data_IF_699837478154
#
_entry.id   IF_699837478154
#
_cell.length_a   1.000
_cell.length_b   1.000
_cell.length_c   1.000
_cell.angle_alpha   90.00
_cell.angle_beta   90.00
_cell.angle_gamma   90.00
#
_symmetry.space_group_name_H-M   'P 1'
#
loop_
_entity.id
_entity.type
_entity.pdbx_description
1 polymer ?
#
# COMPACT_ATOMS: atom_id res chain seq x y z
N UNK A 1 -19.77 -8.74 -17.99
CA UNK A 1 -19.20 -9.19 -18.79
C UNK A 1 -18.67 -9.58 -18.72
N UNK A 2 -18.24 -11.12 -18.44
CA UNK A 2 -16.76 -11.87 -18.17
C UNK A 2 -16.01 -11.82 -19.28
N UNK A 3 -14.98 -11.55 -19.60
CA UNK A 3 -13.93 -11.10 -20.10
C UNK A 3 -13.21 -12.73 -20.50
N UNK A 4 -13.72 -13.35 -21.41
CA UNK A 4 -12.82 -14.71 -21.41
C UNK A 4 -11.60 -14.80 -21.44
N UNK A 5 -11.14 -15.34 -20.68
CA UNK A 5 -9.85 -15.47 -20.45
C UNK A 5 -8.80 -16.82 -20.88
N UNK A 6 -7.84 -16.47 -22.26
CA UNK A 6 -7.25 -17.72 -23.22
C UNK A 6 -6.36 -18.20 -21.91
N UNK A 7 -6.57 -19.59 -21.31
CA UNK A 7 -5.56 -20.58 -21.10
C UNK A 7 -4.60 -21.01 -21.90
N UNK A 8 -3.71 -20.96 -21.30
CA UNK A 8 -2.49 -21.77 -22.16
C UNK A 8 -1.42 -22.56 -21.28
N UNK A 9 -1.80 -23.57 -21.56
CA UNK A 9 -1.22 -24.99 -20.84
C UNK A 9 0.23 -25.28 -21.29
N UNK A 10 0.70 -25.49 -20.20
CA UNK A 10 2.42 -26.29 -20.09
C UNK A 10 2.49 -26.86 -19.46
N UNK A 11 3.64 -28.14 -19.56
CA UNK A 11 4.04 -29.13 -19.23
C UNK A 11 5.60 -28.36 -18.09
N UNK A 12 6.15 -27.38 -18.46
CA UNK A 12 7.38 -26.97 -17.98
C UNK A 12 6.97 -25.87 -16.80
N UNK A 13 5.82 -25.58 -16.10
CA UNK A 13 5.83 -24.44 -14.99
C UNK A 13 6.62 -24.81 -14.10
N UNK A 14 7.27 -26.08 -13.93
CA UNK A 14 8.61 -26.07 -12.61
C UNK A 14 7.45 -26.63 -11.51
N UNK A 15 8.09 -25.33 -10.55
CA UNK A 15 7.29 -25.66 -9.24
C UNK A 15 5.77 -24.36 -8.89
N UNK A 16 5.50 -23.90 -10.40
CA UNK A 16 4.13 -22.98 -9.78
C UNK A 16 2.77 -23.49 -10.78
N UNK A 17 1.92 -23.49 -10.55
CA UNK A 17 0.66 -23.76 -11.24
C UNK A 17 -0.34 -22.82 -11.97
N UNK A 18 0.14 -21.43 -12.01
CA UNK A 18 -0.27 -20.84 -13.10
C UNK A 18 0.53 -19.36 -12.89
N UNK A 19 0.61 -18.52 -14.15
CA UNK A 19 1.34 -17.38 -14.35
C UNK A 19 -0.05 -16.29 -14.87
N UNK A 20 -0.56 -15.40 -13.73
CA UNK A 20 -1.67 -14.64 -14.30
C UNK A 20 -1.04 -13.23 -15.37
N UNK A 21 0.53 -13.15 -15.12
CA UNK A 21 1.37 -12.34 -15.85
C UNK A 21 2.73 -12.87 -15.96
N UNK A 22 3.94 -12.47 -16.12
CA UNK A 22 4.92 -12.29 -16.74
C UNK A 22 5.66 -12.08 -15.28
N UNK A 23 5.37 -11.35 -14.34
CA UNK A 23 6.07 -10.94 -13.13
C UNK A 23 5.14 -11.56 -11.75
N UNK A 24 4.19 -12.04 -12.00
CA UNK A 24 3.44 -13.62 -10.98
C UNK A 24 3.15 -14.36 -10.87
N UNK A 25 4.10 -15.56 -10.31
CA UNK A 25 3.52 -16.48 -10.26
C UNK A 25 2.82 -16.90 -9.10
N UNK A 26 1.91 -17.88 -9.07
CA UNK A 26 1.04 -18.25 -8.10
C UNK A 26 1.25 -19.66 -7.99
N UNK A 27 1.18 -20.13 -6.59
CA UNK A 27 1.02 -21.75 -6.04
C UNK A 27 -0.72 -22.24 -5.50
N UNK A 28 -1.05 -22.85 -5.87
CA UNK A 28 -2.06 -23.48 -5.29
C UNK A 28 -1.87 -24.71 -4.57
N UNK A 29 -2.40 -24.38 -3.28
CA UNK A 29 -1.84 -25.43 -2.44
C UNK A 29 -4.18 -25.93 -1.68
N UNK A 30 -3.86 -27.47 -2.13
CA UNK A 30 -5.73 -27.75 -1.88
C UNK A 30 -5.47 -28.16 -0.66
N UNK A 31 -7.00 -28.45 0.24
CA UNK A 31 -7.36 -28.62 1.87
C UNK A 31 -6.52 -30.14 2.39
N UNK A 32 -6.28 -31.08 0.74
CA UNK A 32 -5.86 -32.14 1.02
C UNK A 32 -4.18 -32.29 0.80
N UNK A 33 -3.70 -31.60 0.05
CA UNK A 33 -2.03 -31.22 0.32
C UNK A 33 -1.53 -30.30 1.64
N UNK A 34 -2.59 -29.45 2.43
CA UNK A 34 -2.58 -28.93 3.86
C UNK A 34 -2.62 -30.26 4.48
N UNK A 35 -2.81 -30.99 4.39
CA UNK A 35 -3.58 -32.36 5.56
C UNK A 35 -2.16 -32.61 5.47
N UNK A 36 -1.51 -33.67 4.42
CA UNK A 36 -0.57 -34.07 4.15
C UNK A 36 0.93 -33.26 4.47
N UNK A 37 0.43 -32.10 4.62
CA UNK A 37 1.89 -31.22 5.25
C UNK A 37 2.91 -31.10 4.55
N UNK A 38 4.20 -32.15 4.21
CA UNK A 38 5.63 -31.90 4.23
C UNK A 38 5.58 -31.26 2.88
N UNK A 39 4.62 -31.88 0.87
CA UNK A 39 5.16 -31.82 0.41
C UNK A 39 5.38 -30.02 0.10
N UNK A 40 4.07 -29.56 0.51
CA UNK A 40 4.39 -27.84 0.27
C UNK A 40 4.97 -26.91 0.58
N UNK A 41 5.40 -27.40 2.03
CA UNK A 41 6.86 -26.67 2.45
C UNK A 41 7.91 -26.87 1.85
N UNK A 42 8.56 -28.44 1.13
CA UNK A 42 9.33 -28.13 0.53
C UNK A 42 9.09 -27.32 -1.35
N UNK A 43 8.17 -27.33 -1.77
CA UNK A 43 7.82 -26.17 -2.41
C UNK A 43 7.50 -24.78 -2.56
N UNK A 44 7.28 -24.58 -1.24
CA UNK A 44 7.52 -22.96 -0.66
C UNK A 44 8.50 -22.05 -0.36
N UNK A 45 9.22 -23.09 0.08
CA UNK A 45 10.94 -22.93 -0.15
C UNK A 45 11.72 -22.70 -0.66
N UNK A 46 11.45 -23.92 -2.16
CA UNK A 46 11.74 -23.76 -3.49
C UNK A 46 11.94 -22.35 -3.64
N UNK A 47 9.98 -21.96 -4.11
CA UNK A 47 9.78 -20.45 -4.72
C UNK A 47 10.13 -19.52 -4.22
N UNK A 48 10.78 -19.23 -2.67
CA UNK A 48 11.11 -18.39 -2.28
C UNK A 48 12.28 -18.05 -2.74
N UNK A 49 13.17 -19.32 -2.61
CA UNK A 49 14.64 -18.99 -3.61
C UNK A 49 14.47 -18.26 -4.96
N UNK A 50 13.73 -18.11 -5.85
CA UNK A 50 12.83 -17.79 -7.00
C UNK A 50 13.47 -16.26 -7.20
N UNK A 51 14.60 -15.56 -7.83
CA UNK A 51 14.15 -13.69 -7.45
C UNK A 51 13.61 -13.43 -8.72
N UNK A 52 12.89 -12.00 -8.67
CA UNK A 52 12.62 -11.23 -9.84
C UNK A 52 10.81 -11.52 -10.48
N UNK A 53 10.45 -12.36 -9.54
CA UNK A 53 8.98 -12.57 -9.99
C UNK A 53 8.35 -12.70 -8.33
N UNK A 54 6.87 -11.85 -8.74
CA UNK A 54 6.19 -11.92 -7.29
C UNK A 54 5.32 -12.78 -7.63
N UNK A 55 4.95 -13.80 -5.68
CA UNK A 55 4.66 -15.25 -5.65
C UNK A 55 3.93 -15.27 -4.43
N UNK A 56 2.49 -15.66 -4.97
CA UNK A 56 1.69 -15.50 -4.31
C UNK A 56 0.97 -17.32 -3.96
N UNK A 57 1.18 -17.37 -2.72
CA UNK A 57 0.15 -18.26 -2.61
C UNK A 57 -1.60 -18.61 -2.60
N UNK A 58 -2.13 -19.14 -3.07
CA UNK A 58 -3.47 -19.44 -3.21
C UNK A 58 -3.71 -20.82 -2.41
N UNK A 59 -4.42 -21.01 -1.46
CA UNK A 59 -5.09 -21.81 -0.48
C UNK A 59 -6.40 -22.04 -0.21
N UNK A 60 -6.90 -22.90 -0.41
CA UNK A 60 -7.97 -23.44 0.01
C UNK A 60 -8.33 -23.41 1.69
N UNK A 61 -9.26 -22.47 2.42
CA UNK A 61 -9.39 -22.31 3.40
C UNK A 61 -11.19 -23.09 3.50
N UNK A 62 -11.43 -24.33 3.81
CA UNK A 62 -12.53 -24.61 4.54
C UNK A 62 -12.55 -24.88 5.60
N UNK A 63 -13.69 -25.20 6.78
CA UNK A 63 -13.97 -25.43 7.79
C UNK A 63 -12.78 -27.06 8.26
N UNK A 64 -12.63 -27.35 7.72
CA UNK A 64 -12.11 -29.17 7.72
C UNK A 64 -10.36 -28.72 8.30
N UNK A 65 -10.25 -27.29 7.01
CA UNK A 65 -8.33 -27.10 7.44
C UNK A 65 -8.56 -26.25 8.29
N UNK A 66 -8.89 -25.70 9.13
CA UNK A 66 -8.63 -24.36 9.68
C UNK A 66 -7.27 -24.09 10.61
N UNK A 67 -7.20 -25.50 10.93
CA UNK A 67 -5.67 -25.49 12.10
C UNK A 67 -4.41 -26.10 10.77
N UNK A 68 -4.26 -26.59 9.74
CA UNK A 68 -3.75 -26.65 8.45
C UNK A 68 -3.47 -25.67 8.15
N UNK A 69 -4.12 -24.60 8.14
CA UNK A 69 -4.38 -23.58 6.79
C UNK A 69 -3.62 -22.29 7.66
N UNK A 70 -3.92 -22.48 8.70
CA UNK A 70 -3.24 -21.41 10.35
C UNK A 70 -1.68 -21.57 10.25
N UNK A 71 -1.28 -23.19 10.43
CA UNK A 71 -0.03 -23.48 10.14
C UNK A 71 0.74 -23.09 9.03
N UNK A 72 -0.15 -23.22 7.68
CA UNK A 72 0.72 -23.08 6.70
C UNK A 72 0.64 -21.12 6.03
N UNK A 73 -0.38 -20.61 7.23
CA UNK A 73 -0.47 -18.78 7.11
C UNK A 73 0.99 -18.48 8.05
N UNK A 74 1.18 -19.03 9.19
CA UNK A 74 2.62 -18.58 9.67
C UNK A 74 3.65 -18.98 9.03
N UNK A 75 3.78 -20.47 8.60
CA UNK A 75 4.91 -20.74 7.56
C UNK A 75 5.13 -19.90 6.52
N UNK A 76 4.15 -19.40 6.02
CA UNK A 76 3.99 -18.79 3.97
C UNK A 76 4.50 -16.93 4.61
N UNK A 77 3.33 -17.06 5.34
CA UNK A 77 3.40 -15.78 5.16
C UNK A 77 4.66 -14.77 6.50
N UNK A 78 4.83 -15.19 7.68
CA UNK A 78 5.06 -14.91 8.76
C UNK A 78 7.08 -15.50 8.45
N UNK A 79 7.19 -17.05 8.28
CA UNK A 79 8.62 -17.36 8.21
C UNK A 79 9.03 -16.98 6.69
N UNK A 80 8.50 -17.14 5.57
CA UNK A 80 9.07 -16.88 4.16
C UNK A 80 8.55 -15.66 3.75
N UNK A 81 7.67 -14.75 4.00
CA UNK A 81 7.66 -13.42 3.68
C UNK A 81 6.73 -13.43 1.96
N UNK A 82 5.99 -14.55 1.91
CA UNK A 82 5.11 -15.21 0.87
C UNK A 82 3.59 -14.29 0.84
N UNK A 83 2.88 -14.32 -0.19
CA UNK A 83 1.54 -13.26 0.05
C UNK A 83 0.73 -14.77 -0.09
N UNK A 84 0.02 -14.77 0.84
CA UNK A 84 -1.62 -15.88 1.00
C UNK A 84 -2.60 -15.06 0.87
N UNK A 85 -2.96 -15.79 -0.16
CA UNK A 85 -5.08 -15.22 -0.56
C UNK A 85 -5.60 -16.79 -0.29
N UNK A 86 -5.93 -16.65 0.86
CA UNK A 86 -7.30 -18.31 1.27
C UNK A 86 -8.23 -17.96 0.16
N UNK A 87 -8.92 -18.99 -0.40
CA UNK A 87 -10.00 -19.13 -1.03
C UNK A 87 -10.87 -20.49 -0.71
N UNK A 88 -12.27 -20.09 -0.96
CA UNK A 88 -13.04 -21.22 -1.25
C UNK A 88 -12.80 -22.65 -1.95
N UNK A 89 -13.56 -23.54 -1.87
CA UNK A 89 -13.09 -24.59 -3.67
C UNK A 89 -13.43 -23.95 -4.46
N UNK A 90 -14.50 -22.89 -4.83
CA UNK A 90 -14.69 -22.48 -6.38
C UNK A 90 -14.24 -21.55 -6.50
N UNK A 91 -13.70 -20.34 -5.35
CA UNK A 91 -12.77 -18.93 -5.54
C UNK A 91 -11.84 -19.25 -6.24
N UNK A 92 -10.98 -20.08 -6.54
CA UNK A 92 -9.78 -20.12 -7.49
C UNK A 92 -9.80 -19.26 -8.74
N UNK A 93 -11.04 -19.88 -9.43
CA UNK A 93 -10.97 -19.37 -10.79
C UNK A 93 -12.12 -17.47 -11.02
N UNK A 94 -12.14 -17.30 -10.14
CA UNK A 94 -12.93 -15.68 -9.93
C UNK A 94 -11.67 -15.11 -9.75
N UNK A 95 -10.88 -15.63 -8.43
CA UNK A 95 -9.38 -15.05 -8.09
C UNK A 95 -8.31 -15.06 -9.42
N UNK A 96 -8.13 -15.75 -10.01
CA UNK A 96 -7.15 -15.90 -11.09
C UNK A 96 -7.87 -15.09 -12.60
N UNK A 97 -8.99 -14.71 -12.59
CA UNK A 97 -9.67 -13.63 -13.82
C UNK A 97 -9.31 -12.22 -12.94
N UNK A 98 -9.64 -12.33 -11.85
CA UNK A 98 -9.54 -10.55 -11.16
C UNK A 98 -8.08 -10.44 -11.21
N UNK A 99 -6.91 -11.49 -11.12
CA UNK A 99 -5.51 -10.67 -11.02
C UNK A 99 -5.04 -10.72 -12.46
N UNK A 100 -5.47 -11.93 -13.38
CA UNK A 100 -4.81 -11.19 -14.73
C UNK A 100 -5.31 -9.82 -15.17
N UNK A 101 -7.12 -9.41 -14.51
CA UNK A 101 -7.03 -7.93 -15.15
C UNK A 101 -6.36 -7.00 -14.07
N UNK A 102 -6.06 -7.44 -13.11
CA UNK A 102 -5.09 -6.67 -12.01
C UNK A 102 -3.83 -6.51 -12.54
N UNK A 103 -2.93 -7.09 -12.90
CA UNK A 103 -1.85 -7.28 -13.45
C UNK A 103 -1.90 -6.32 -14.71
N UNK A 104 -2.84 -6.44 -15.57
CA UNK A 104 -3.10 -5.71 -16.71
C UNK A 104 -3.07 -4.29 -16.32
N UNK A 105 -3.90 -3.70 -15.08
CA UNK A 105 -4.73 -2.61 -15.16
C UNK A 105 -3.63 -1.68 -13.49
N UNK A 106 -2.27 -1.95 -13.80
CA UNK A 106 -1.68 -1.61 -12.15
C UNK A 106 -1.15 -0.30 -12.33
N UNK A 107 -1.65 0.49 -13.24
CA UNK A 107 -1.29 1.68 -13.67
C UNK A 107 -2.86 2.60 -12.79
N UNK A 108 -3.80 1.88 -12.91
CA UNK A 108 -4.76 2.30 -12.53
C UNK A 108 -5.54 1.60 -10.92
N UNK A 109 -3.99 1.13 -10.16
CA UNK A 109 -4.21 0.61 -8.91
C UNK A 109 -4.14 2.35 -7.96
N UNK A 110 -5.38 2.68 -7.25
CA UNK A 110 -5.39 4.03 -6.35
C UNK A 110 -4.38 3.82 -5.28
N UNK A 111 -3.92 2.80 -5.01
CA UNK A 111 -3.13 2.57 -3.99
C UNK A 111 -1.63 2.60 -4.13
N UNK A 112 -0.88 2.91 -5.75
CA UNK A 112 -0.25 2.96 -6.19
C UNK A 112 0.44 4.82 -6.94
N UNK A 113 -0.78 5.44 -7.06
CA UNK A 113 -0.92 6.21 -7.79
C UNK A 113 -0.29 7.21 -6.72
N UNK A 114 1.08 8.39 -7.07
CA UNK A 114 1.24 9.43 -6.36
C UNK A 114 0.14 10.11 -5.83
N UNK A 115 -0.07 10.62 -4.74
CA UNK A 115 -1.21 11.75 -4.31
C UNK A 115 -0.83 12.93 -5.31
N UNK A 116 -1.74 13.29 -5.92
CA UNK A 116 -1.35 14.73 -6.44
C UNK A 116 -2.61 15.72 -5.56
N UNK A 117 -1.81 16.03 -4.75
CA UNK A 117 -1.86 17.32 -3.37
C UNK A 117 -2.00 18.51 -4.78
N UNK A 118 -3.43 18.92 -4.90
CA UNK A 118 -3.87 19.81 -5.63
C UNK A 118 -3.79 21.27 -4.88
N UNK A 119 -3.04 22.60 -5.41
CA UNK A 119 -2.58 23.85 -5.08
C UNK A 119 -3.21 24.28 -3.59
N UNK A 120 -4.79 24.27 -3.65
CA UNK A 120 -6.25 24.42 -3.12
C UNK A 120 -5.67 23.89 -1.44
N UNK A 121 -5.51 22.18 -2.05
CA UNK A 121 -5.56 21.44 -0.88
C UNK A 121 -3.98 22.05 0.01
N UNK A 122 -2.90 22.10 -0.40
CA UNK A 122 -1.74 22.62 -0.21
C UNK A 122 -1.80 24.30 0.89
N UNK A 123 -2.94 24.79 -0.03
CA UNK A 123 -2.87 26.07 1.52
C UNK A 123 -3.70 25.78 2.45
N UNK A 124 -4.48 24.51 2.36
CA UNK A 124 -5.55 24.13 2.95
C UNK A 124 -4.37 23.56 4.43
N UNK A 125 -3.56 22.73 4.22
CA UNK A 125 -2.68 21.75 4.83
C UNK A 125 -1.84 22.92 5.55
N UNK A 126 -1.00 23.85 5.43
CA UNK A 126 -0.57 24.60 5.36
C UNK A 126 -1.23 25.57 6.83
N UNK A 127 -2.74 25.85 6.26
CA UNK A 127 -3.82 26.68 7.22
C UNK A 127 -3.93 25.56 8.48
N UNK A 128 -4.15 24.58 8.64
CA UNK A 128 -4.34 23.68 9.41
C UNK A 128 -2.87 23.37 10.12
N UNK A 129 -1.95 23.47 9.66
CA UNK A 129 -0.65 23.47 10.57
C UNK A 129 -0.49 24.70 11.32
N UNK A 130 -0.86 25.82 10.77
CA UNK A 130 -0.74 27.59 11.65
C UNK A 130 -1.54 27.64 12.93
N UNK A 131 -2.76 26.66 12.77
CA UNK A 131 -3.63 26.83 13.65
C UNK A 131 -3.31 26.05 14.74
N UNK A 132 -1.98 25.22 15.10
CA UNK A 132 -1.47 24.86 16.42
C UNK A 132 -0.69 25.79 16.98
N UNK A 133 -0.14 27.32 16.19
CA UNK A 133 0.24 28.09 16.92
C UNK A 133 -0.25 28.75 18.14
N UNK A 134 0.21 28.91 18.77
CA UNK A 134 -1.08 29.32 20.03
C UNK A 134 -1.35 30.89 20.03
N UNK A 135 -2.26 31.37 20.28
CA UNK A 135 -2.98 33.16 19.61
C UNK A 135 -2.79 33.55 18.85
N UNK A 136 -2.98 32.79 17.37
CA UNK A 136 -3.00 32.86 16.20
C UNK A 136 -4.75 32.81 15.70
N UNK A 137 -5.40 33.60 15.51
CA UNK A 137 -6.44 33.54 14.70
C UNK A 137 -6.40 33.63 13.31
N UNK A 138 -7.93 32.53 12.65
CA UNK A 138 -8.02 32.03 11.11
C UNK A 138 -7.55 33.45 10.25
N UNK A 139 -7.74 34.57 10.84
CA UNK A 139 -7.90 35.90 9.86
C UNK A 139 -6.20 35.99 9.50
N UNK A 140 -5.55 35.95 10.64
CA UNK A 140 -4.04 36.11 10.71
C UNK A 140 -3.01 34.84 9.89
N UNK A 141 -3.97 33.45 10.22
CA UNK A 141 -2.91 32.44 9.61
C UNK A 141 -3.56 32.63 7.88
N UNK A 142 -4.71 32.94 7.11
CA UNK A 142 -4.86 33.79 6.01
C UNK A 142 -4.26 34.43 5.28
N UNK A 143 -3.59 35.19 5.78
CA UNK A 143 -2.90 36.35 5.65
C UNK A 143 -0.97 35.99 5.70
N UNK A 144 -0.73 34.50 6.27
CA UNK A 144 0.03 33.92 6.14
C UNK A 144 0.22 33.03 4.89
N UNK A 145 -0.33 32.28 4.84
CA UNK A 145 -0.68 32.04 2.96
C UNK A 145 -1.08 32.48 2.12
N UNK A 146 -1.69 33.68 2.14
CA UNK A 146 -1.51 34.48 1.03
C UNK A 146 0.03 35.32 1.21
N UNK A 147 0.82 35.63 1.87
CA UNK A 147 1.89 36.57 1.52
C UNK A 147 3.14 34.78 0.90
N UNK A 148 2.82 34.00 2.04
CA UNK A 148 4.82 33.14 2.32
C UNK A 148 4.17 31.79 1.54
N UNK A 149 2.71 31.45 1.24
CA UNK A 149 2.68 30.28 0.38
C UNK A 149 2.95 28.99 1.05
N UNK A 150 3.96 28.96 2.10
CA UNK A 150 4.28 27.66 2.70
C UNK A 150 4.79 27.77 3.92
N UNK A 151 4.84 26.90 4.83
CA UNK A 151 5.31 27.16 5.97
C UNK A 151 6.86 27.27 6.23
N UNK A 152 7.69 26.78 4.97
CA UNK A 152 9.08 26.96 4.86
C UNK A 152 9.10 28.33 5.16
N UNK A 153 8.66 28.83 3.88
CA UNK A 153 8.98 30.51 4.00
C UNK A 153 8.44 31.25 5.13
N UNK A 154 7.26 30.77 5.90
CA UNK A 154 7.01 31.73 7.04
C UNK A 154 7.77 30.81 8.09
N UNK A 155 8.70 30.03 8.28
CA UNK A 155 10.18 29.69 9.17
C UNK A 155 11.33 30.31 8.59
N UNK A 156 11.49 30.62 7.69
CA UNK A 156 12.82 31.69 7.18
C UNK A 156 12.49 32.94 7.38
N UNK A 157 10.73 33.62 7.16
CA UNK A 157 10.75 34.86 7.39
C UNK A 157 11.17 35.53 8.72
N UNK A 158 11.65 36.86 8.21
CA UNK A 158 12.38 37.29 9.41
C UNK A 158 11.38 37.90 10.51
N UNK A 159 11.42 38.87 11.94
CA UNK A 159 10.33 39.19 12.91
C UNK A 159 10.20 40.05 12.14
N UNK A 160 10.71 40.66 11.12
CA UNK A 160 10.24 42.37 10.47
C UNK A 160 9.60 42.11 9.55
N UNK A 161 9.39 40.89 8.91
CA UNK A 161 8.72 40.45 7.66
C UNK A 161 7.21 39.94 8.38
N UNK A 162 6.96 39.41 9.59
CA UNK A 162 6.03 38.86 10.06
C UNK A 162 5.47 39.72 11.31
N UNK A 163 6.41 40.90 11.62
CA UNK A 163 5.39 42.03 12.33
C UNK A 163 4.58 43.03 11.26
N UNK A 164 5.16 43.42 10.06
CA UNK A 164 4.14 43.90 8.96
C UNK A 164 3.27 43.83 8.88
N UNK A 165 2.68 42.02 8.89
CA UNK A 165 1.26 41.61 8.56
C UNK A 165 0.54 41.21 9.77
N UNK A 166 1.15 41.04 11.17
CA UNK A 166 0.77 40.33 12.07
C UNK A 166 0.91 41.07 13.36
N UNK A 167 1.44 42.55 13.73
CA UNK A 167 2.21 43.08 14.86
C UNK A 167 2.87 42.73 15.37
N UNK A 168 4.20 43.27 16.03
CA UNK A 168 4.97 42.68 16.74
C UNK A 168 5.30 41.46 17.23
N UNK A 169 4.33 41.75 18.40
CA UNK A 169 3.92 40.64 19.47
C UNK A 169 3.32 39.01 18.53
N UNK A 170 2.67 39.41 17.70
CA UNK A 170 2.15 37.77 16.82
C UNK A 170 3.62 37.51 16.08
N UNK A 171 4.04 38.46 15.95
CA UNK A 171 5.69 37.95 14.65
C UNK A 171 6.39 37.23 15.58
N UNK A 172 6.61 37.52 16.66
CA UNK A 172 7.92 37.02 17.63
C UNK A 172 7.35 35.99 18.16
N UNK A 173 5.56 35.54 18.43
CA UNK A 173 5.46 34.43 18.49
C UNK A 173 5.59 33.52 17.87
N UNK A 174 5.28 33.90 16.18
CA UNK A 174 5.41 33.42 15.21
C UNK A 174 6.66 32.62 15.06
N UNK A 175 7.82 33.57 14.94
CA UNK A 175 9.53 33.17 14.94
C UNK A 175 9.78 32.45 15.85
N UNK A 176 9.24 32.77 17.44
CA UNK A 176 10.00 31.58 18.44
C UNK A 176 9.24 30.49 18.28
N UNK A 177 7.89 30.26 18.00
CA UNK A 177 7.36 29.20 17.15
C UNK A 177 7.95 27.57 16.41
N UNK A 178 8.89 28.39 15.65
CA UNK A 178 9.57 27.67 14.40
C UNK A 178 11.72 27.88 15.02
N UNK A 179 11.45 28.68 15.52
CA UNK A 179 13.15 28.79 16.00
C UNK A 179 13.27 28.64 17.13
N UNK A 180 12.29 28.13 17.99
CA UNK A 180 12.63 27.65 19.68
C UNK A 180 11.99 26.57 20.01
#
# INVERSE_FOLDING_TARGET
MSESIKVLFSSDLGIVDFHPSGDCAVIYISAAEMIEGLLYRKRLAGLKAVKGIRKVIVAERTYLSLQQFSSLQQFAVLELELDLIPVTENGLHSLLVQMVSAENKISKNPFLQPLKIQDEEQSAHVSIALKNIPKIGEKKIMMLVERFGSLHNIALASVEDLSSLLGASVAQLVWDYFNK
#
